data_IF_212988088327
#
_entry.id   IF_212988088327
#
_cell.length_a   1.000
_cell.length_b   1.000
_cell.length_c   1.000
_cell.angle_alpha   90.00
_cell.angle_beta   90.00
_cell.angle_gamma   90.00
#
_symmetry.space_group_name_H-M   'P 1'
#
loop_
_entity.id
_entity.type
_entity.pdbx_description
1 polymer ?
#
# COMPACT_ATOMS: atom_id res chain seq x y z
N UNK A 1 -35.68 -38.53 9.59
CA UNK A 1 -35.03 -39.67 10.15
C UNK A 1 -36.30 -40.89 10.53
N UNK A 2 -37.39 -40.36 11.00
CA UNK A 2 -38.32 -42.03 11.25
C UNK A 2 -38.80 -42.22 9.92
N UNK A 3 -39.21 -41.67 8.82
CA UNK A 3 -39.94 -42.03 7.40
C UNK A 3 -38.48 -42.97 7.00
N UNK A 4 -37.29 -42.28 7.03
CA UNK A 4 -36.36 -43.03 6.17
C UNK A 4 -35.95 -44.51 6.93
N UNK A 5 -35.83 -44.23 8.00
CA UNK A 5 -35.60 -45.33 9.23
C UNK A 5 -36.68 -46.38 8.67
N UNK A 6 -37.86 -46.19 8.52
CA UNK A 6 -38.89 -47.33 8.16
C UNK A 6 -38.51 -48.18 6.99
N UNK A 7 -38.81 -47.03 5.97
CA UNK A 7 -37.99 -47.37 4.54
C UNK A 7 -36.77 -48.47 4.51
N UNK A 8 -36.09 -48.25 5.28
CA UNK A 8 -35.08 -49.26 5.71
C UNK A 8 -35.10 -50.65 5.98
N UNK A 9 -35.92 -50.48 7.41
CA UNK A 9 -35.93 -51.24 8.38
C UNK A 9 -37.59 -52.54 6.68
N UNK A 10 -38.28 -51.92 6.45
CA UNK A 10 -39.13 -52.79 5.13
C UNK A 10 -38.57 -52.97 4.11
N UNK A 11 -37.49 -52.47 3.54
CA UNK A 11 -36.20 -53.38 2.68
C UNK A 11 -35.64 -54.85 3.09
N UNK A 12 -34.83 -54.20 4.32
CA UNK A 12 -34.05 -55.19 5.16
C UNK A 12 -35.04 -56.38 5.40
N UNK A 13 -36.36 -56.32 5.82
CA UNK A 13 -37.41 -57.25 6.13
C UNK A 13 -37.49 -57.96 4.79
N UNK A 14 -37.44 -57.71 3.47
CA UNK A 14 -37.70 -58.24 2.24
C UNK A 14 -36.65 -58.95 1.70
N UNK A 15 -34.88 -58.31 2.14
CA UNK A 15 -33.86 -58.61 1.57
C UNK A 15 -33.66 -59.40 2.74
N UNK A 16 -34.19 -59.91 3.29
CA UNK A 16 -33.58 -60.90 4.91
C UNK A 16 -32.00 -60.22 5.25
N UNK A 17 -31.88 -59.15 5.26
CA UNK A 17 -31.05 -58.53 6.19
C UNK A 17 -31.29 -58.28 7.44
N UNK A 18 -30.24 -58.84 8.21
CA UNK A 18 -30.18 -58.38 9.75
C UNK A 18 -30.15 -57.21 10.10
N UNK A 19 -31.28 -56.85 11.00
CA UNK A 19 -31.65 -55.31 11.24
C UNK A 19 -30.10 -54.58 11.80
N UNK A 20 -29.59 -55.64 12.68
CA UNK A 20 -28.41 -55.51 13.35
C UNK A 20 -27.32 -54.63 12.08
N UNK A 21 -27.43 -54.84 10.99
CA UNK A 21 -26.33 -54.48 9.71
C UNK A 21 -26.92 -53.61 9.11
N UNK A 22 -28.16 -52.65 9.42
CA UNK A 22 -28.51 -52.09 9.01
C UNK A 22 -28.77 -50.55 9.94
N UNK A 23 -28.49 -50.75 11.13
CA UNK A 23 -28.27 -49.98 12.51
C UNK A 23 -26.81 -49.56 12.16
N UNK A 24 -25.72 -50.76 12.35
CA UNK A 24 -24.36 -50.50 11.85
C UNK A 24 -24.12 -49.53 10.45
N UNK A 25 -24.89 -49.50 9.28
CA UNK A 25 -25.08 -49.04 8.04
C UNK A 25 -25.31 -47.84 8.68
N UNK A 26 -26.37 -47.50 8.97
CA UNK A 26 -27.26 -46.09 9.50
C UNK A 26 -25.93 -45.06 10.59
N UNK A 27 -25.51 -45.69 11.71
CA UNK A 27 -24.95 -45.68 12.50
C UNK A 27 -23.25 -44.94 11.73
N UNK A 28 -22.86 -45.94 11.00
CA UNK A 28 -21.94 -45.33 9.82
C UNK A 28 -21.92 -44.26 8.97
N UNK A 29 -22.95 -44.30 8.53
CA UNK A 29 -23.28 -42.76 7.57
C UNK A 29 -23.67 -41.57 8.70
N UNK A 30 -24.35 -41.50 9.30
CA UNK A 30 -24.28 -40.49 10.43
C UNK A 30 -23.05 -39.89 11.08
N UNK A 31 -22.34 -40.75 11.37
CA UNK A 31 -20.57 -40.67 11.65
C UNK A 31 -19.97 -40.27 10.97
N UNK A 32 -20.06 -40.73 9.34
CA UNK A 32 -19.45 -40.16 8.23
C UNK A 32 -20.09 -38.62 8.18
N UNK A 33 -21.03 -38.44 7.78
CA UNK A 33 -21.74 -36.93 7.54
C UNK A 33 -21.65 -35.98 8.72
N UNK A 34 -21.01 -36.51 10.10
CA UNK A 34 -20.73 -35.57 11.23
C UNK A 34 -19.30 -35.19 11.12
N UNK A 35 -18.59 -36.23 10.76
CA UNK A 35 -16.80 -36.02 10.51
C UNK A 35 -16.92 -34.86 8.90
N UNK A 36 -17.55 -35.37 8.25
CA UNK A 36 -17.60 -34.20 6.82
C UNK A 36 -17.73 -33.07 7.65
N UNK A 37 -18.92 -32.83 8.17
CA UNK A 37 -19.40 -31.27 8.63
C UNK A 37 -18.38 -30.46 9.68
N UNK A 38 -17.88 -31.74 10.32
CA UNK A 38 -16.47 -30.80 11.11
C UNK A 38 -15.20 -30.85 10.57
N UNK A 39 -15.06 -31.59 9.13
CA UNK A 39 -13.93 -30.80 8.17
C UNK A 39 -14.41 -29.20 7.83
N UNK A 40 -15.19 -29.54 7.03
CA UNK A 40 -16.01 -28.46 6.83
C UNK A 40 -15.66 -27.23 7.02
N UNK A 41 -16.69 -27.17 8.63
CA UNK A 41 -16.48 -25.88 9.48
C UNK A 41 -14.53 -26.22 9.75
N UNK A 42 -14.00 -26.75 9.84
CA UNK A 42 -12.29 -26.94 10.57
C UNK A 42 -11.49 -26.29 9.23
N UNK A 43 -12.00 -26.68 7.56
CA UNK A 43 -11.22 -25.91 6.56
C UNK A 43 -12.08 -24.26 6.63
N UNK A 44 -13.07 -24.01 6.85
CA UNK A 44 -14.02 -22.23 6.82
C UNK A 44 -12.90 -21.91 7.96
N UNK A 45 -12.42 -22.17 8.55
CA UNK A 45 -12.09 -21.54 9.75
C UNK A 45 -10.35 -21.36 9.21
N UNK A 46 -9.72 -22.15 8.67
CA UNK A 46 -8.18 -22.36 7.90
C UNK A 46 -8.33 -21.10 6.50
N UNK A 47 -9.36 -21.16 6.19
CA UNK A 47 -9.72 -20.62 4.91
C UNK A 47 -9.85 -19.04 5.26
N UNK A 48 -10.48 -18.48 6.68
CA UNK A 48 -10.65 -17.22 6.90
C UNK A 48 -9.08 -16.90 7.48
N UNK A 49 -8.74 -18.19 8.32
CA UNK A 49 -7.37 -17.32 8.97
C UNK A 49 -6.68 -16.99 7.86
N UNK A 50 -6.44 -17.96 6.81
CA UNK A 50 -5.66 -17.31 5.48
C UNK A 50 -6.09 -16.32 5.23
N UNK A 51 -7.01 -15.99 4.89
CA UNK A 51 -7.40 -14.46 4.26
C UNK A 51 -7.04 -13.66 4.92
N UNK A 52 -7.52 -13.68 6.34
CA UNK A 52 -6.58 -12.71 7.16
C UNK A 52 -5.93 -12.68 7.37
N UNK A 53 -4.77 -13.61 7.17
CA UNK A 53 -3.31 -12.92 7.49
C UNK A 53 -2.90 -12.32 5.75
N UNK A 54 -3.16 -13.25 4.89
CA UNK A 54 -2.76 -12.40 3.35
C UNK A 54 -3.63 -10.82 3.22
N UNK A 55 -4.56 -10.65 3.77
CA UNK A 55 -4.94 -8.69 3.97
C UNK A 55 -4.05 -8.37 5.42
N UNK A 56 -3.58 -9.11 5.90
CA UNK A 56 -2.46 -8.37 6.43
C UNK A 56 -1.49 -7.48 6.46
N UNK A 57 -0.62 -8.57 5.45
CA UNK A 57 0.72 -8.90 4.73
C UNK A 57 0.24 -7.48 3.57
N UNK A 58 -0.92 -7.96 3.21
CA UNK A 58 -1.03 -6.82 1.77
C UNK A 58 -1.31 -5.07 2.28
N UNK A 59 -1.81 -5.49 3.90
CA UNK A 59 -1.61 -4.21 4.77
C UNK A 59 -0.69 -3.55 5.02
N UNK A 60 0.39 -4.15 5.43
CA UNK A 60 1.53 -4.16 6.07
C UNK A 60 2.75 -3.94 4.31
N UNK A 61 2.59 -4.35 3.44
CA UNK A 61 3.26 -4.20 2.21
C UNK A 61 2.87 -2.39 1.60
N UNK A 62 1.19 -2.15 1.57
CA UNK A 62 0.96 -0.63 1.61
C UNK A 62 1.79 0.10 2.69
N UNK A 63 1.73 -0.21 3.59
CA UNK A 63 2.29 0.58 4.78
C UNK A 63 3.88 0.98 4.51
N UNK A 64 4.42 -0.20 4.08
CA UNK A 64 5.65 -0.13 3.72
C UNK A 64 6.12 0.71 2.09
N UNK A 65 5.65 0.65 1.44
CA UNK A 65 5.19 1.50 0.05
C UNK A 65 4.94 2.54 0.52
N UNK A 66 4.06 2.97 1.56
CA UNK A 66 3.92 4.26 1.78
C UNK A 66 4.83 5.02 2.51
N UNK A 67 5.37 4.22 3.17
CA UNK A 67 6.73 4.96 4.68
C UNK A 67 7.20 5.16 3.47
N UNK A 68 7.92 4.27 2.31
CA UNK A 68 9.02 4.37 1.81
C UNK A 68 9.18 5.59 0.73
N UNK A 69 7.70 5.72 -0.10
CA UNK A 69 7.10 6.99 -0.75
C UNK A 69 7.05 8.31 0.20
N UNK A 70 6.76 8.23 1.37
CA UNK A 70 7.14 9.34 2.28
C UNK A 70 8.34 9.76 2.66
N UNK A 71 9.28 8.33 2.97
CA UNK A 71 10.81 8.43 3.39
C UNK A 71 11.32 9.61 1.66
N UNK A 72 11.30 8.80 0.74
CA UNK A 72 11.46 9.55 -1.10
C UNK A 72 11.03 10.48 -0.68
N UNK A 73 9.65 10.98 -0.21
CA UNK A 73 9.21 12.35 0.00
C UNK A 73 9.43 12.98 0.22
N UNK A 74 10.07 12.71 1.59
CA UNK A 74 10.70 13.78 2.73
C UNK A 74 12.41 14.21 2.24
N UNK A 75 12.78 14.13 1.49
CA UNK A 75 13.84 14.47 0.67
C UNK A 75 13.86 15.31 -0.18
N UNK A 76 13.92 16.90 0.89
CA UNK A 76 14.45 18.05 -0.49
C UNK A 76 13.66 18.34 -1.39
N UNK A 77 12.16 18.69 -1.62
CA UNK A 77 11.30 19.30 -2.43
C UNK A 77 10.99 20.76 -1.62
N UNK A 78 11.24 21.86 -1.58
CA UNK A 78 10.18 23.18 -1.07
C UNK A 78 9.13 22.87 -1.39
N UNK A 79 8.49 23.27 -0.03
CA UNK A 79 6.97 23.36 -0.52
C UNK A 79 7.08 24.51 -1.92
N UNK A 80 6.28 23.60 -2.81
CA UNK A 80 6.36 23.93 -4.26
C UNK A 80 5.46 25.64 -4.14
N UNK A 81 4.11 25.61 -3.28
CA UNK A 81 3.61 26.67 -3.29
C UNK A 81 3.76 27.91 -2.83
N UNK A 82 4.75 28.39 -2.66
CA UNK A 82 5.73 29.83 -2.29
C UNK A 82 6.69 30.00 -3.05
N UNK A 83 7.60 28.99 -3.88
CA UNK A 83 8.13 28.91 -5.11
C UNK A 83 7.89 30.13 -6.02
N UNK A 84 6.74 30.01 -6.36
CA UNK A 84 6.03 30.30 -7.86
C UNK A 84 6.02 32.29 -7.55
N UNK A 85 5.90 32.44 -5.92
CA UNK A 85 6.01 33.74 -5.71
C UNK A 85 7.38 34.59 -5.96
N UNK A 86 8.57 33.86 -6.13
CA UNK A 86 9.58 34.15 -6.33
C UNK A 86 10.17 34.08 -7.62
N UNK A 87 9.09 34.42 -8.55
CA UNK A 87 9.36 34.45 -10.16
C UNK A 87 10.02 35.88 -10.31
N UNK A 88 10.93 36.16 -10.81
CA UNK A 88 11.75 37.65 -10.99
C UNK A 88 10.56 38.26 -12.40
N UNK A 89 9.99 39.10 -11.91
CA UNK A 89 9.18 40.21 -12.49
C UNK A 89 10.00 40.49 -13.70
N UNK A 90 9.79 41.02 -15.15
CA UNK A 90 10.63 41.31 -15.92
C UNK A 90 11.68 42.76 -15.88
N UNK A 91 11.37 43.61 -14.51
CA UNK A 91 11.97 44.71 -14.16
C UNK A 91 12.01 44.85 -12.96
N UNK A 92 12.40 43.64 -11.74
CA UNK A 92 13.13 43.81 -11.04
C UNK A 92 14.67 44.06 -10.85
N UNK A 93 15.17 44.85 -9.91
CA UNK A 93 16.25 45.03 -9.58
C UNK A 93 16.87 43.64 -9.21
N UNK A 94 17.60 43.23 -9.67
CA UNK A 94 18.45 41.61 -8.91
C UNK A 94 19.01 42.05 -7.40
N UNK A 95 19.46 42.82 -7.50
CA UNK A 95 19.85 43.21 -5.38
C UNK A 95 18.73 42.89 -4.62
N UNK A 96 17.45 43.52 -5.06
CA UNK A 96 16.40 43.33 -4.51
C UNK A 96 15.58 41.99 -4.49
N UNK A 97 15.85 41.51 -5.72
CA UNK A 97 14.75 40.26 -5.48
C UNK A 97 15.94 39.22 -4.77
N UNK A 98 17.23 39.19 -4.73
CA UNK A 98 18.17 38.17 -4.16
C UNK A 98 17.98 38.75 -2.50
N UNK A 99 17.75 39.50 -2.01
CA UNK A 99 17.95 39.99 -0.56
C UNK A 99 16.43 39.34 -0.56
N UNK A 100 15.36 39.49 -0.98
CA UNK A 100 13.82 38.65 -0.82
C UNK A 100 14.08 37.18 -0.85
N UNK A 101 14.72 36.55 -1.70
CA UNK A 101 15.51 35.10 -2.10
C UNK A 101 15.76 35.05 -0.59
N UNK A 102 17.20 35.12 -0.18
CA UNK A 102 17.65 34.94 1.13
C UNK A 102 16.67 35.13 2.44
N UNK A 103 15.96 36.11 2.11
CA UNK A 103 14.82 36.46 3.67
C UNK A 103 13.75 35.11 3.56
N UNK A 104 13.59 34.95 2.31
CA UNK A 104 12.51 33.77 2.06
C UNK A 104 13.20 32.53 2.85
N UNK A 105 14.25 31.98 2.18
CA UNK A 105 15.18 30.55 2.52
C UNK A 105 15.49 30.38 3.87
N UNK A 106 16.10 31.92 4.61
CA UNK A 106 16.21 31.94 5.91
C UNK A 106 14.85 31.60 6.92
N UNK A 107 13.71 32.34 6.64
CA UNK A 107 12.55 32.25 7.19
C UNK A 107 12.34 30.57 6.82
N UNK A 108 12.58 30.06 5.75
CA UNK A 108 11.95 28.64 5.82
C UNK A 108 12.87 27.55 6.17
N UNK A 109 14.26 28.04 6.78
CA UNK A 109 15.26 27.06 7.09
C UNK A 109 15.90 26.46 6.37
N UNK A 110 15.86 26.72 4.85
CA UNK A 110 16.57 25.75 3.73
C UNK A 110 17.69 25.78 3.93
N UNK A 111 18.27 24.54 4.04
CA UNK A 111 19.90 24.43 3.81
C UNK A 111 20.56 25.37 2.60
N UNK A 112 22.04 25.93 3.30
CA UNK A 112 22.42 26.80 2.17
C UNK A 112 23.26 26.12 0.81
N UNK A 113 23.37 24.62 0.76
CA UNK A 113 23.82 24.23 0.25
C UNK A 113 22.82 23.83 -1.12
N UNK A 114 21.37 23.49 -0.59
CA UNK A 114 20.50 23.24 -1.56
C UNK A 114 19.99 25.05 -2.51
N UNK A 115 20.68 26.40 -1.54
CA UNK A 115 20.02 27.83 -2.06
C UNK A 115 20.37 27.38 -4.03
N UNK A 116 21.66 27.86 -3.98
CA UNK A 116 21.71 27.68 -5.48
C UNK A 116 21.34 27.19 -6.75
N UNK A 117 20.45 25.44 -6.26
CA UNK A 117 19.96 24.66 -6.87
C UNK A 117 18.49 25.54 -7.43
N UNK A 118 17.96 25.74 -5.66
CA UNK A 118 16.62 26.46 -6.41
C UNK A 118 17.22 27.64 -6.93
N UNK A 119 18.01 28.10 -6.77
CA UNK A 119 17.89 29.56 -7.79
C UNK A 119 18.35 29.84 -9.36
N UNK A 120 18.95 28.05 -9.38
CA UNK A 120 18.89 27.81 -10.88
C UNK A 120 17.64 27.38 -11.67
N UNK A 121 16.67 26.95 -10.44
CA UNK A 121 15.39 26.56 -11.02
C UNK A 121 14.46 27.61 -11.16
N UNK A 122 14.62 29.12 -10.37
CA UNK A 122 13.23 30.10 -10.17
C UNK A 122 13.95 30.84 -11.45
N UNK A 123 14.90 30.86 -11.94
CA UNK A 123 15.29 31.65 -13.19
C UNK A 123 15.26 30.99 -14.19
N UNK A 124 14.36 31.80 -14.86
CA UNK A 124 13.90 31.28 -16.67
C UNK A 124 14.09 31.95 -17.35
N UNK A 125 14.31 31.44 -18.85
CA UNK A 125 15.23 32.43 -19.98
C UNK A 125 16.59 32.59 -19.61
N UNK A 126 16.60 33.86 -20.23
CA UNK A 126 18.08 34.03 -20.36
C UNK A 126 19.19 34.44 -19.37
N UNK A 127 18.82 34.61 -18.31
CA UNK A 127 19.29 34.61 -16.61
C UNK A 127 19.92 33.16 -16.39
N UNK A 128 18.99 32.07 -17.04
CA UNK A 128 19.90 30.81 -16.51
C UNK A 128 20.86 30.23 -17.81
N UNK A 129 20.65 30.99 -19.09
CA UNK A 129 21.70 30.64 -20.26
C UNK A 129 22.91 31.68 -19.41
N UNK A 130 23.31 32.81 -18.98
CA UNK A 130 24.18 33.56 -18.30
C UNK A 130 24.40 32.65 -17.06
N UNK A 131 23.98 32.20 -16.24
CA UNK A 131 24.48 31.13 -15.15
C UNK A 131 24.76 30.34 -15.58
N UNK A 132 24.79 29.47 -16.06
CA UNK A 132 25.11 28.12 -16.72
C UNK A 132 26.48 28.11 -17.44
N UNK A 133 26.61 29.39 -18.07
CA UNK A 133 28.18 30.06 -19.17
C UNK A 133 28.42 30.00 -17.92
N UNK A 134 28.45 31.06 -16.76
CA UNK A 134 29.92 31.63 -15.76
C UNK A 134 29.95 30.24 -15.10
N UNK A 135 29.37 29.08 -15.01
CA UNK A 135 30.01 27.66 -14.29
C UNK A 135 30.89 27.39 -14.71
N UNK A 136 30.72 27.48 -16.57
CA UNK A 136 32.34 27.09 -17.24
C UNK A 136 33.16 28.12 -16.79
N UNK A 137 33.28 28.83 -16.40
CA UNK A 137 34.36 30.04 -16.72
C UNK A 137 34.98 30.24 -15.31
N UNK A 138 34.47 29.60 -14.02
CA UNK A 138 35.46 29.56 -13.13
C UNK A 138 36.34 28.09 -12.85
N UNK A 139 35.74 27.59 -13.83
CA UNK A 139 36.71 26.37 -14.22
C UNK A 139 38.16 26.48 -15.01
N UNK A 140 38.56 27.84 -15.29
CA UNK A 140 39.27 27.83 -16.01
C UNK A 140 40.33 29.13 -15.80
N UNK A 141 40.48 29.04 -14.38
CA UNK A 141 41.70 30.45 -13.55
C UNK A 141 42.30 29.27 -12.59
#
# INVERSE_FOLDING_TARGET
>A
MKDLYEKYMTLAEKLKIPETQILDWVESRVKDDNDRLRDERAGKREEKAKDRQLELEKKKLDLEISTRSSTVKSTVGPPKLKLAQLTPSEHQNIDLYLEKFERTFQALQIEKDLWGTYLMSLLQGDALSVLSSMSTIESRS
#
